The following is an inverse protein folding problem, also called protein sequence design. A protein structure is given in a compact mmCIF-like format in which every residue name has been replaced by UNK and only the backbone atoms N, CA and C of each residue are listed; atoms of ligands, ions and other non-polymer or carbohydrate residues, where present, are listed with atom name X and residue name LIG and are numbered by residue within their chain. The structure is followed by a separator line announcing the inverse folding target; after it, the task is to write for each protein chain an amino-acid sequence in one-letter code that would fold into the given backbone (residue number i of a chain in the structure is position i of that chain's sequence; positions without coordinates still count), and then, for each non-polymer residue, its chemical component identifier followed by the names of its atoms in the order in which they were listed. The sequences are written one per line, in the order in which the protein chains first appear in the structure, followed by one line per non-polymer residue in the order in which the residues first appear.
data_IF_515459652637
#
_entry.id   IF_515459652637
#
_cell.length_a   1.000
_cell.length_b   1.000
_cell.length_c   1.000
_cell.angle_alpha   90.00
_cell.angle_beta   90.00
_cell.angle_gamma   90.00
#
_symmetry.space_group_name_H-M   'P 1'
#
loop_
_entity.id
_entity.type
_entity.pdbx_description
1 polymer ?
#
# COMPACT_ATOMS: atom_id res chain seq x y z
N UNK A 1 -0.75 -11.19 10.00
CA UNK A 1 -1.17 -12.25 10.10
C UNK A 1 -0.03 -13.74 10.78
N UNK A 2 -0.34 -14.45 11.46
CA UNK A 2 0.67 -15.36 11.52
C UNK A 2 0.18 -16.37 10.24
N UNK A 3 -0.30 -16.40 9.85
CA UNK A 3 -1.10 -17.03 8.24
C UNK A 3 -0.24 -16.62 6.94
N UNK A 4 0.47 -15.00 7.13
CA UNK A 4 1.13 -14.35 6.05
C UNK A 4 2.75 -14.69 6.54
N UNK A 5 2.95 -15.23 7.60
CA UNK A 5 4.83 -15.35 7.65
C UNK A 5 5.40 -14.45 7.42
N UNK A 6 5.47 -13.51 7.56
CA UNK A 6 5.52 -11.45 8.00
C UNK A 6 5.73 -11.34 6.29
N UNK A 7 4.80 -12.17 5.72
CA UNK A 7 4.83 -11.06 4.21
C UNK A 7 3.73 -10.20 4.10
N UNK A 8 3.87 -9.29 3.03
CA UNK A 8 2.83 -8.50 2.66
C UNK A 8 1.79 -9.09 2.30
N UNK A 9 0.40 -9.20 2.32
CA UNK A 9 -0.24 -9.77 1.80
C UNK A 9 -1.48 -8.73 0.82
N UNK A 10 -1.41 -8.86 -0.48
CA UNK A 10 -1.76 -8.42 -1.80
C UNK A 10 -3.95 -8.58 -1.34
N UNK A 11 -4.61 -7.64 -1.47
CA UNK A 11 -5.79 -7.91 -2.00
C UNK A 11 -6.36 -7.99 -3.45
N UNK A 12 -6.33 -8.47 -3.94
CA UNK A 12 -7.05 -8.45 -5.50
C UNK A 12 -8.34 -8.69 -5.46
N UNK A 13 -9.36 -8.11 -6.72
CA UNK A 13 -10.52 -7.23 -6.11
C UNK A 13 -11.68 -8.71 -7.47
N UNK A 14 -12.14 -8.85 -6.99
CA UNK A 14 -12.93 -10.06 -8.04
C UNK A 14 -14.49 -9.14 -8.02
N UNK A 15 -14.52 -8.22 -8.92
CA UNK A 15 -15.49 -7.62 -9.34
C UNK A 15 -17.09 -7.75 -9.68
N UNK A 16 -17.57 -8.07 -8.49
CA UNK A 16 -18.98 -8.27 -8.84
C UNK A 16 -20.33 -7.65 -10.14
N UNK A 17 -19.54 -7.13 -10.85
CA UNK A 17 -19.88 -6.63 -12.15
C UNK A 17 -19.37 -6.96 -13.40
N UNK A 18 -19.90 -6.61 -14.50
CA UNK A 18 -18.92 -6.99 -16.08
C UNK A 18 -18.31 -6.49 -15.83
N UNK A 19 -17.07 -6.47 -16.92
CA UNK A 19 -15.85 -5.84 -17.36
C UNK A 19 -16.38 -4.66 -18.64
N UNK A 20 -17.27 -4.24 -19.24
CA UNK A 20 -17.69 -3.07 -19.83
C UNK A 20 -18.45 -1.99 -18.97
N UNK A 21 -19.38 -2.56 -17.92
CA UNK A 21 -19.75 -1.71 -16.80
C UNK A 21 -18.69 -1.02 -15.76
N UNK A 22 -17.59 -1.79 -15.59
CA UNK A 22 -16.20 -1.01 -14.64
C UNK A 22 -15.38 -0.48 -15.77
N UNK A 23 -15.27 -0.57 -17.32
CA UNK A 23 -14.99 0.55 -17.82
C UNK A 23 -15.02 2.05 -18.40
N UNK A 24 -16.90 1.40 -18.01
CA UNK A 24 -17.29 2.90 -18.61
C UNK A 24 -17.57 3.20 -17.53
N UNK A 25 -17.75 3.13 -16.10
CA UNK A 25 -17.86 3.95 -14.79
C UNK A 25 -17.33 4.63 -14.45
N UNK A 26 -16.99 5.64 -14.10
CA UNK A 26 -15.80 6.96 -13.72
C UNK A 26 -15.60 6.81 -12.29
N UNK A 27 -16.02 5.81 -11.75
CA UNK A 27 -16.20 5.29 -10.14
C UNK A 27 -15.59 4.13 -10.38
N UNK A 28 -15.20 3.28 -11.09
CA UNK A 28 -14.73 2.09 -11.36
C UNK A 28 -15.43 0.79 -10.49
N UNK A 29 -15.41 0.46 -9.46
CA UNK A 29 -15.97 -0.37 -8.45
C UNK A 29 -17.46 0.11 -8.14
N UNK A 30 -18.54 -0.52 -7.91
CA UNK A 30 -19.93 -0.88 -7.52
C UNK A 30 -19.24 -0.06 -5.66
N UNK A 31 -20.25 0.54 -5.19
CA UNK A 31 -20.26 0.81 -3.60
C UNK A 31 -19.85 -0.89 -2.61
N UNK A 32 -20.50 -1.85 -2.99
CA UNK A 32 -20.49 -3.08 -2.39
C UNK A 32 -19.26 -3.62 -2.43
N UNK A 33 -18.73 -3.49 -4.29
CA UNK A 33 -16.90 -4.15 -3.95
C UNK A 33 -16.16 -3.30 -3.23
N UNK A 34 -16.41 -1.64 -3.19
CA UNK A 34 -15.57 -1.11 -2.40
C UNK A 34 -15.82 -1.29 -0.75
N UNK A 35 -17.14 -1.37 -0.20
CA UNK A 35 -17.04 -1.90 1.22
C UNK A 35 -16.66 -3.54 1.09
N UNK A 36 -16.70 -4.58 0.10
CA UNK A 36 -16.02 -5.73 1.17
C UNK A 36 -14.38 -6.09 0.16
N UNK A 37 -14.28 -5.68 -0.76
CA UNK A 37 -12.64 -5.52 -1.42
C UNK A 37 -11.68 -4.41 -1.60
N UNK A 38 -12.13 -3.44 -0.92
CA UNK A 38 -11.22 -2.10 -0.36
C UNK A 38 -11.10 -2.01 0.88
N UNK A 39 -12.23 -1.27 1.50
CA UNK A 39 -12.38 -0.48 2.61
C UNK A 39 -12.08 -1.82 3.77
N UNK A 40 -13.23 -2.79 3.89
CA UNK A 40 -12.63 -3.84 4.98
C UNK A 40 -11.57 -4.62 4.81
N UNK A 41 -10.79 -5.14 3.58
CA UNK A 41 -9.54 -5.37 3.54
C UNK A 41 -8.36 -4.23 4.28
N UNK A 42 -8.36 -3.27 3.67
CA UNK A 42 -7.79 -2.14 3.97
C UNK A 42 -7.53 -2.24 6.02
N UNK A 43 -8.46 -1.83 6.30
CA UNK A 43 -8.72 -2.38 8.03
C UNK A 43 -8.00 -3.76 8.30
N UNK A 44 -8.22 -4.77 7.70
CA UNK A 44 -7.15 -5.62 7.37
C UNK A 44 -5.71 -5.93 7.32
N UNK A 45 -5.26 -4.55 7.03
CA UNK A 45 -3.72 -4.16 6.73
C UNK A 45 -3.41 -4.70 4.88
N UNK A 46 -4.10 -5.57 4.38
CA UNK A 46 -4.09 -5.88 3.28
C UNK A 46 -3.62 -4.64 2.27
N UNK A 47 -2.80 -4.38 1.62
CA UNK A 47 -2.34 -3.89 0.20
C UNK A 47 -3.78 -3.79 -0.61
N UNK A 48 -3.86 -3.11 -0.41
CA UNK A 48 -4.87 -2.87 -2.11
C UNK A 48 -3.84 -2.96 -3.36
N UNK A 49 -4.40 -4.10 -4.39
CA UNK A 49 -3.92 -3.83 -5.77
C UNK A 49 -4.82 -3.12 -6.99
N UNK A 50 -5.33 -4.17 -7.59
CA UNK A 50 -6.65 -4.00 -8.51
C UNK A 50 -7.86 -4.65 -8.68
N UNK A 51 -8.72 -4.53 -9.53
CA UNK A 51 -9.17 -5.45 -9.69
C UNK A 51 -9.51 -6.72 -11.14
N UNK A 52 -9.25 -8.14 -11.11
CA UNK A 52 -8.15 -8.70 -11.85
C UNK A 52 -9.69 -9.68 -12.72
N UNK A 53 -10.86 -9.69 -12.13
CA UNK A 53 -11.69 -10.75 -12.62
C UNK A 53 -13.11 -9.34 -12.22
N UNK A 54 -13.73 -10.02 -13.26
CA UNK A 54 -15.03 -9.50 -13.52
C UNK A 54 -16.46 -10.20 -13.58
N UNK A 55 -17.57 -10.22 -13.28
CA UNK A 55 -18.82 -10.70 -13.10
C UNK A 55 -19.28 -11.27 -14.50
N UNK A 56 -19.24 -11.75 -15.39
CA UNK A 56 -19.79 -12.32 -16.57
C UNK A 56 -20.64 -13.06 -17.35
N UNK A 57 -22.01 -12.92 -18.05
CA UNK A 57 -22.45 -14.34 -17.91
C UNK A 57 -22.07 -15.42 -18.66
N UNK A 58 -21.50 -16.55 -18.23
CA UNK A 58 -21.20 -17.32 -18.63
C UNK A 58 -21.86 -17.98 -19.75
N UNK A 59 -23.02 -18.64 -19.14
CA UNK A 59 -23.70 -19.57 -20.46
C UNK A 59 -25.22 -19.50 -19.44
N UNK A 60 -26.15 -19.80 -20.51
CA UNK A 60 -27.47 -20.14 -19.97
C UNK A 60 -27.37 -21.58 -19.71
N UNK A 61 -28.42 -22.14 -18.99
CA UNK A 61 -28.18 -23.54 -18.45
C UNK A 61 -29.68 -24.02 -18.95
N UNK A 62 -30.06 -25.04 -19.30
CA UNK A 62 -30.90 -25.52 -20.28
C UNK A 62 -31.67 -26.06 -19.29
N UNK A 63 -31.13 -26.80 -18.42
CA UNK A 63 -31.47 -27.90 -17.25
C UNK A 63 -32.44 -26.69 -15.94
N UNK A 64 -31.94 -26.01 -16.17
CA UNK A 64 -32.24 -25.01 -14.40
C UNK A 64 -33.07 -23.94 -15.12
N UNK A 65 -33.60 -23.45 -16.44
CA UNK A 65 -33.39 -22.28 -16.97
C UNK A 65 -32.72 -21.32 -16.07
N UNK A 66 -31.69 -21.19 -16.16
CA UNK A 66 -30.98 -20.24 -15.26
C UNK A 66 -29.77 -19.27 -16.20
N UNK A 67 -29.21 -18.17 -16.16
CA UNK A 67 -28.12 -17.59 -16.65
C UNK A 67 -27.55 -17.84 -15.37
N UNK A 68 -25.92 -18.69 -15.73
CA UNK A 68 -24.98 -18.74 -15.13
C UNK A 68 -23.86 -17.86 -15.08
N UNK A 69 -23.47 -16.61 -14.19
CA UNK A 69 -22.60 -15.88 -14.12
C UNK A 69 -21.59 -16.60 -13.22
N UNK A 70 -20.13 -16.50 -14.40
CA UNK A 70 -18.95 -16.70 -13.88
C UNK A 70 -18.12 -15.70 -13.65
N UNK A 71 -16.80 -15.98 -13.00
CA UNK A 71 -15.77 -14.63 -13.09
C UNK A 71 -14.65 -14.70 -14.35
N UNK A 72 -14.74 -13.50 -15.10
CA UNK A 72 -13.79 -13.85 -16.00
C UNK A 72 -12.62 -13.02 -15.64
N UNK A 73 -11.35 -13.85 -15.94
CA UNK A 73 -10.20 -12.97 -15.73
C UNK A 73 -9.66 -11.95 -16.85
N UNK A 74 -8.85 -11.01 -16.24
CA UNK A 74 -8.50 -9.82 -16.95
C UNK A 74 -6.99 -10.13 -16.88
N UNK A 75 -6.14 -10.69 -18.30
CA UNK A 75 -5.14 -11.35 -18.52
C UNK A 75 -3.89 -10.04 -18.12
N UNK A 76 -4.22 -9.18 -18.52
CA UNK A 76 -3.06 -8.15 -18.36
C UNK A 76 -3.39 -7.56 -16.94
N UNK A 77 -3.98 -7.68 -16.03
CA UNK A 77 -4.16 -6.81 -14.66
C UNK A 77 -3.87 -8.30 -13.66
N UNK A 78 -4.10 -9.38 -14.24
CA UNK A 78 -3.29 -10.40 -13.46
C UNK A 78 -1.52 -10.29 -13.64
N UNK A 79 -1.31 -10.48 -14.82
CA UNK A 79 0.48 -9.69 -14.73
C UNK A 79 0.66 -8.61 -14.12
N UNK A 80 -0.53 -7.89 -13.83
CA UNK A 80 0.39 -6.34 -13.22
C UNK A 80 0.43 -6.53 -11.79
N UNK A 81 -0.51 -7.63 -11.26
CA UNK A 81 -0.11 -8.13 -9.70
C UNK A 81 0.61 -9.68 -9.52
N UNK A 82 0.71 -9.82 -10.44
CA UNK A 82 2.34 -11.21 -10.32
C UNK A 82 3.54 -10.18 -10.42
N UNK A 83 4.01 -9.30 -11.18
CA UNK A 83 4.72 -8.71 -11.61
C UNK A 83 5.15 -7.64 -9.50
N UNK A 84 3.80 -7.33 -9.01
CA UNK A 84 3.91 -6.68 -8.07
C UNK A 84 4.78 -7.58 -6.88
N UNK A 85 4.35 -8.69 -6.91
CA UNK A 85 3.71 -9.20 -5.71
C UNK A 85 5.65 -10.05 -5.83
N UNK A 86 5.58 -10.38 -7.18
CA UNK A 86 7.56 -10.62 -7.50
C UNK A 86 8.95 -9.42 -7.30
N UNK A 87 8.32 -7.89 -7.38
CA UNK A 87 9.20 -6.93 -7.30
C UNK A 87 9.02 -6.89 -5.52
N UNK A 88 8.05 -7.30 -4.77
CA UNK A 88 7.93 -7.51 -3.33
C UNK A 88 9.05 -8.59 -2.64
N UNK A 89 8.51 -9.67 -3.24
CA UNK A 89 9.56 -11.00 -2.71
C UNK A 89 10.99 -10.39 -3.54
N UNK A 90 11.39 -9.64 -4.19
CA UNK A 90 12.63 -9.09 -4.25
C UNK A 90 13.38 -8.35 -3.34
N UNK A 91 12.32 -7.44 -3.02
CA UNK A 91 12.99 -7.03 -2.31
C UNK A 91 13.33 -7.36 -0.90
N UNK A 92 12.19 -8.27 -0.34
CA UNK A 92 12.63 -9.01 0.60
C UNK A 92 13.98 -9.94 0.50
N UNK A 93 14.33 -10.42 -0.55
CA UNK A 93 15.48 -11.40 -0.86
C UNK A 93 16.63 -10.16 -0.71
N UNK A 94 16.44 -9.12 -0.97
CA UNK A 94 18.01 -8.31 -1.55
C UNK A 94 18.25 -7.70 -0.23
N UNK A 95 19.68 -8.15 -0.25
CA UNK A 95 20.27 -7.92 0.89
C UNK A 95 20.33 -6.19 1.00
N UNK A 96 20.68 -5.69 2.35
CA UNK A 96 20.00 -4.10 2.52
C UNK A 96 21.22 -3.36 1.71
N UNK A 97 22.48 -3.92 1.70
CA UNK A 97 23.04 -2.47 1.11
C UNK A 97 23.15 -2.37 -0.14
N UNK A 98 22.56 -3.37 -1.12
CA UNK A 98 21.96 -3.01 -2.09
C UNK A 98 20.26 -3.00 -2.60
N UNK A 99 19.77 -2.46 -1.48
CA UNK A 99 18.49 -2.03 -2.06
C UNK A 99 18.63 -0.18 -2.47
N UNK A 100 17.52 -0.08 -3.52
CA UNK A 100 17.82 1.59 -4.02
C UNK A 100 15.97 1.86 -3.32
N UNK A 101 16.74 2.84 -2.71
CA UNK A 101 15.10 3.54 -2.02
C UNK A 101 15.19 4.80 -2.82
N UNK A 102 14.06 5.03 -3.46
CA UNK A 102 13.57 6.47 -3.91
C UNK A 102 12.62 7.23 -3.21
N UNK A 103 13.00 8.57 -2.92
CA UNK A 103 11.78 9.71 -1.90
C UNK A 103 11.68 10.59 -3.68
N UNK A 104 10.04 10.44 -3.60
CA UNK A 104 9.15 11.21 -4.43
C UNK A 104 8.45 12.47 -3.47
N UNK A 105 8.93 13.37 -3.92
CA UNK A 105 7.88 14.64 -3.36
C UNK A 105 7.54 15.69 -4.22
N UNK A 106 5.62 15.35 -3.23
CA UNK A 106 4.89 15.97 -4.42
C UNK A 106 4.83 17.45 -4.49
N UNK A 107 4.86 18.13 -5.69
CA UNK A 107 4.90 19.17 -5.93
C UNK A 107 3.62 20.30 -6.94
N UNK A 108 2.55 20.08 -5.31
CA UNK A 108 1.39 20.49 -6.11
C UNK A 108 0.30 20.96 -5.18
N UNK A 109 -0.65 22.32 -5.80
CA UNK A 109 -0.28 22.93 -6.85
C UNK A 109 1.29 23.74 -6.84
N UNK A 110 1.60 24.07 -7.69
CA UNK A 110 3.03 24.45 -8.42
C UNK A 110 3.37 26.44 -7.83
N UNK A 111 3.04 26.24 -6.45
CA UNK A 111 3.71 27.74 -5.64
C UNK A 111 4.90 27.51 -4.87
N UNK A 112 5.71 28.29 -5.37
CA UNK A 112 7.08 27.83 -4.43
C UNK A 112 7.12 27.60 -3.17
N UNK A 113 5.82 27.98 -2.83
CA UNK A 113 5.65 28.05 -0.80
C UNK A 113 5.12 26.71 -1.06
N UNK A 114 5.42 26.00 -1.70
CA UNK A 114 4.68 23.97 -0.55
C UNK A 114 5.10 22.93 -1.32
N UNK A 115 6.36 23.41 -1.78
CA UNK A 115 8.05 22.19 -1.80
C UNK A 115 7.46 20.56 -0.89
N UNK A 116 6.89 19.43 -1.53
CA UNK A 116 6.44 18.46 -0.86
C UNK A 116 5.26 18.54 -0.06
N UNK A 117 4.27 18.59 -0.63
CA UNK A 117 2.89 19.32 -0.15
C UNK A 117 2.28 17.69 1.40
N UNK A 118 3.26 17.76 2.16
CA UNK A 118 2.49 17.03 3.37
C UNK A 118 1.50 17.74 4.00
N UNK A 119 0.21 17.84 4.24
CA UNK A 119 -0.44 18.81 4.78
C UNK A 119 0.17 18.68 6.42
N UNK A 120 0.59 20.04 7.21
CA UNK A 120 0.57 19.86 8.19
C UNK A 120 1.66 18.83 8.74
N UNK A 121 3.05 18.67 7.36
CA UNK A 121 4.10 18.28 7.91
C UNK A 121 5.01 19.01 7.45
N UNK A 122 6.45 19.46 7.86
CA UNK A 122 7.08 20.18 7.25
C UNK A 122 8.13 18.67 6.65
N UNK A 123 7.90 19.17 5.60
CA UNK A 123 8.08 17.82 4.83
C UNK A 123 9.69 17.95 4.05
N UNK A 124 10.07 19.06 4.14
CA UNK A 124 11.84 18.94 3.97
C UNK A 124 12.69 18.86 5.30
N UNK A 125 12.15 18.72 6.16
CA UNK A 125 12.93 18.42 7.51
C UNK A 125 12.50 17.06 7.76
N UNK A 126 11.35 16.65 7.63
CA UNK A 126 10.88 15.08 7.68
C UNK A 126 11.78 14.58 6.47
N UNK A 127 11.49 14.40 5.20
CA UNK A 127 12.52 14.05 4.15
C UNK A 127 14.18 13.98 5.06
N UNK A 128 14.97 14.85 5.28
CA UNK A 128 15.91 15.06 5.83
C UNK A 128 16.50 14.12 7.15
N UNK A 129 15.29 14.26 7.75
CA UNK A 129 15.73 13.12 9.06
C UNK A 129 15.27 11.50 8.45
N UNK A 130 14.11 11.55 7.61
CA UNK A 130 14.43 10.06 7.39
C UNK A 130 15.29 8.80 6.53
N UNK A 131 15.90 10.45 5.59
CA UNK A 131 17.32 9.67 4.93
C UNK A 131 18.17 9.65 5.89
N UNK A 132 18.64 10.37 6.83
CA UNK A 132 19.73 10.34 8.26
C UNK A 132 19.36 8.87 8.75
N UNK A 133 18.06 8.26 9.14
CA UNK A 133 17.96 6.98 10.04
C UNK A 133 17.77 6.23 9.17
N UNK A 134 17.73 6.21 8.07
CA UNK A 134 17.67 4.68 6.90
C UNK A 134 18.96 4.75 7.08
N UNK A 135 19.73 5.93 6.59
CA UNK A 135 21.52 5.62 6.44
C UNK A 135 22.18 4.87 7.50
N UNK A 136 22.21 5.64 8.61
CA UNK A 136 22.91 5.22 10.13
C UNK A 136 22.15 4.32 10.64
N UNK A 137 20.97 3.68 10.58
CA UNK A 137 19.73 3.27 11.19
C UNK A 137 19.43 1.96 10.55
N UNK A 138 18.84 2.31 9.18
CA UNK A 138 17.82 1.57 8.27
C UNK A 138 16.74 1.52 8.99
N UNK A 139 16.63 2.49 9.63
CA UNK A 139 15.06 2.85 9.61
C UNK A 139 13.87 3.98 9.49
N UNK A 140 13.04 4.37 8.93
CA UNK A 140 12.10 4.82 8.62
C UNK A 140 11.32 5.19 9.21
N UNK A 141 10.98 6.67 9.94
CA UNK A 141 10.40 6.90 10.38
C UNK A 141 9.89 8.59 10.33
N UNK A 142 8.53 9.32 10.81
CA UNK A 142 8.14 10.83 10.73
C UNK A 142 8.88 11.24 11.73
N UNK A 143 9.74 12.25 11.99
CA UNK A 143 9.37 13.32 13.14
C UNK A 143 8.57 13.67 14.19
N UNK A 144 8.10 13.90 14.54
CA UNK A 144 6.81 14.85 15.57
C UNK A 144 7.38 16.00 15.15
N UNK A 145 8.29 16.86 15.23
CA UNK A 145 8.51 17.91 14.68
C UNK A 145 7.71 18.18 13.04
N UNK A 146 8.09 17.62 12.48
CA UNK A 146 6.77 17.63 11.38
C UNK A 146 5.76 17.74 11.43
N UNK A 147 5.13 17.69 12.63
CA UNK A 147 3.47 18.31 12.84
C UNK A 147 3.56 19.59 14.05
N UNK A 148 4.82 20.14 13.60
CA UNK A 148 4.83 21.47 14.88
C UNK A 148 5.44 21.48 15.81
N UNK A 149 6.06 22.27 16.20
CA UNK A 149 7.00 22.30 17.40
C UNK A 149 6.87 21.66 18.56
N UNK A 150 5.03 21.22 19.42
CA UNK A 150 5.05 20.22 20.17
C UNK A 150 5.39 18.62 20.46
N UNK A 151 6.25 18.59 18.60
CA UNK A 151 6.35 17.09 18.74
C UNK A 151 7.92 16.74 18.55
N UNK A 152 8.63 18.02 19.48
CA UNK A 152 10.06 18.04 19.67
C UNK A 152 10.18 16.47 20.32
N UNK A 153 11.65 15.80 19.99
CA UNK A 153 12.10 14.30 20.94
C UNK A 153 10.63 13.54 20.49
N UNK A 154 8.98 13.67 19.62
CA UNK A 154 8.79 12.43 19.44
C UNK A 154 8.78 12.27 17.54
N UNK A 155 8.65 10.57 17.62
CA UNK A 155 8.35 9.71 16.26
C UNK A 155 6.97 9.29 15.91
N UNK A 156 6.74 9.85 14.09
CA UNK A 156 5.26 8.90 14.41
C UNK A 156 5.45 7.30 13.79
N UNK A 157 4.81 6.19 14.93
CA UNK A 157 4.83 5.22 14.78
C UNK A 157 3.42 4.30 13.43
N UNK A 158 3.83 3.72 12.83
CA UNK A 158 2.79 2.89 12.08
C UNK A 158 2.61 1.57 13.36
N UNK A 159 1.68 1.48 13.66
CA UNK A 159 0.95 0.34 14.78
C UNK A 159 0.62 -0.87 13.58
N UNK A 160 0.73 -0.82 12.86
CA UNK A 160 0.24 -1.69 12.25
C UNK A 160 1.00 -3.08 11.96
N UNK A 161 2.39 -2.79 12.44
CA UNK A 161 3.78 -3.75 12.23
C UNK A 161 3.60 -4.43 13.24
N UNK A 162 3.89 -5.63 12.83
CA UNK A 162 4.75 -7.02 14.42
C UNK A 162 5.30 -6.09 15.27
N UNK A 163 5.00 -6.40 16.38
CA UNK A 163 5.69 -6.01 18.17
C UNK A 163 7.02 -6.13 17.87
N UNK A 164 7.54 -7.47 17.44
CA UNK A 164 9.04 -7.69 17.28
C UNK A 164 9.93 -6.47 16.28
N UNK A 165 9.10 -6.41 15.47
CA UNK A 165 9.62 -5.18 14.10
C UNK A 165 9.73 -4.12 14.89
N UNK A 166 8.72 -3.54 15.22
CA UNK A 166 8.63 -2.32 16.54
C UNK A 166 10.14 -2.25 17.18
N UNK A 167 10.21 -3.69 18.03
CA UNK A 167 11.17 -3.32 18.95
C UNK A 167 12.42 -3.46 18.36
N UNK A 168 12.74 -4.34 17.02
CA UNK A 168 14.23 -3.78 16.35
C UNK A 168 14.12 -2.50 15.90
N UNK A 169 13.55 -2.16 15.51
CA UNK A 169 13.21 -0.52 14.79
C UNK A 169 13.52 0.89 16.08
N UNK A 170 13.24 0.55 17.79
CA UNK A 170 13.76 0.87 18.74
C UNK A 170 14.80 0.81 18.91
N UNK A 171 15.08 -0.22 19.37
CA UNK A 171 16.79 -0.87 18.98
C UNK A 171 17.68 -0.15 18.77
N UNK A 172 17.44 -0.21 17.15
CA UNK A 172 18.41 0.65 16.43
C UNK A 172 18.34 1.93 16.63
N UNK A 173 17.26 2.45 16.97
CA UNK A 173 17.08 3.70 16.95
C UNK A 173 18.01 4.52 18.58
N UNK A 174 17.79 3.70 19.58
CA UNK A 174 18.68 3.80 21.11
C UNK A 174 20.19 3.30 20.53
N UNK A 175 20.77 2.96 19.64
CA UNK A 175 21.96 2.73 19.34
C UNK A 175 22.64 3.98 18.54
N UNK A 176 21.91 4.41 18.05
CA UNK A 176 22.35 6.02 17.58
C UNK A 176 23.02 6.49 18.19
N UNK A 177 22.67 7.00 19.70
CA UNK A 177 23.71 7.90 20.67
C UNK A 177 23.50 9.20 19.83
N UNK A 178 22.12 10.09 19.44
CA UNK A 178 21.49 11.27 19.01
C UNK A 178 21.96 12.28 20.38
#
# INVERSE_FOLDING_TARGET
GPAANAAPVFQVVLAAMTEAAWEDSAAGLSARDIAMNVALPEVDGRILSRAISFKDEAFFDEATECAIATYRARGDRIEFVARLAAAWVKLRTTPADKRRVALVLANYPNKDGRLANGVGLDSPAATIHAMRLLDEAGVVVTPGTGYGPSGEGYVRLSLTLPDERLEEGVRRLVALRV
#
